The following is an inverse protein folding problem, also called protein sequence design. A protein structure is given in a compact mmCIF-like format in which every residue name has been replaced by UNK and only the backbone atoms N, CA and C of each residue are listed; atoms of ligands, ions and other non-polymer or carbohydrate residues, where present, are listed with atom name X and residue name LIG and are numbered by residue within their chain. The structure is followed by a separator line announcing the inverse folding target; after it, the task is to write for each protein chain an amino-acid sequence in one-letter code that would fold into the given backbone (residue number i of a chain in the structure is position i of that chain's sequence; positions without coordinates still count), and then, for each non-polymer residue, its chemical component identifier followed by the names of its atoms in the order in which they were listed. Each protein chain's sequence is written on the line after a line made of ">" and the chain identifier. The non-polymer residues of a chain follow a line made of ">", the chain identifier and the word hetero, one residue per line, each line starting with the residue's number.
data_IF_420889351552
#
_entry.id   IF_420889351552
#
_cell.length_a   1.000
_cell.length_b   1.000
_cell.length_c   1.000
_cell.angle_alpha   90.00
_cell.angle_beta   90.00
_cell.angle_gamma   90.00
#
_symmetry.space_group_name_H-M   'P 1'
#
loop_
_entity.id
_entity.type
_entity.pdbx_description
1 polymer ?
#
# COMPACT_ATOMS: atom_id res chain seq x y z
N UNK A 1 -7.47 6.01 1.10
CA UNK A 1 -6.44 5.21 1.96
C UNK A 1 -6.67 4.13 0.77
N UNK A 2 -5.84 3.20 0.09
CA UNK A 2 -6.02 2.19 -0.74
C UNK A 2 -4.86 1.40 0.66
N UNK A 3 -5.58 0.74 1.79
CA UNK A 3 -4.74 -0.51 2.57
C UNK A 3 -4.33 -1.94 1.92
N UNK A 4 -3.60 -2.20 2.78
CA UNK A 4 -3.30 -3.92 2.79
C UNK A 4 -4.40 -4.72 3.32
N UNK A 5 -4.65 -5.20 2.78
CA UNK A 5 -5.69 -6.70 2.99
C UNK A 5 -5.35 -7.12 4.10
N UNK A 6 -3.85 -7.14 5.00
CA UNK A 6 -3.70 -7.62 5.89
C UNK A 6 -3.11 -6.47 6.76
N UNK A 7 -3.85 -5.29 6.87
CA UNK A 7 -3.67 -4.19 7.26
C UNK A 7 -4.17 -4.46 8.61
N UNK A 8 -3.65 -4.00 9.94
CA UNK A 8 -4.47 -4.39 11.13
C UNK A 8 -4.72 -5.93 11.70
N UNK A 9 -4.36 -7.03 11.07
CA UNK A 9 -4.70 -7.96 11.21
C UNK A 9 -3.98 -8.86 12.01
N UNK A 10 -3.60 -10.13 11.61
CA UNK A 10 -2.53 -10.74 12.47
C UNK A 10 -1.11 -10.42 11.74
N UNK A 11 -0.95 -10.41 10.54
CA UNK A 11 0.11 -10.04 9.93
C UNK A 11 0.02 -8.70 9.84
N UNK A 12 -0.08 -8.00 10.30
CA UNK A 12 -0.09 -6.24 10.55
C UNK A 12 1.55 -5.87 10.37
N UNK A 13 2.16 -6.46 10.92
CA UNK A 13 3.87 -6.19 11.12
C UNK A 13 4.39 -6.88 9.97
N UNK A 14 4.29 -7.16 9.03
CA UNK A 14 4.54 -7.55 7.80
C UNK A 14 3.85 -6.59 7.06
N UNK A 15 2.92 -5.88 6.81
CA UNK A 15 2.43 -4.93 6.47
C UNK A 15 3.36 -3.65 6.45
N UNK A 16 3.42 -3.20 5.05
CA UNK A 16 4.16 -1.92 4.65
C UNK A 16 2.95 -0.82 4.44
N UNK A 17 3.31 0.24 4.85
CA UNK A 17 2.94 1.42 4.25
C UNK A 17 3.54 2.16 3.49
N UNK A 18 2.83 2.90 2.46
CA UNK A 18 3.74 3.43 1.57
C UNK A 18 3.24 5.06 2.12
N UNK A 19 3.86 6.02 1.99
CA UNK A 19 3.77 7.38 1.84
C UNK A 19 4.13 8.45 1.08
N UNK A 20 3.29 8.83 0.07
CA UNK A 20 3.74 9.68 -1.02
C UNK A 20 3.06 11.03 -0.67
N UNK A 21 3.86 12.00 -1.56
CA UNK A 21 3.60 13.21 -1.49
C UNK A 21 2.90 13.32 -2.95
N UNK A 22 1.87 13.51 -2.83
CA UNK A 22 0.84 14.04 -3.50
C UNK A 22 0.09 12.86 -4.54
N UNK A 23 -1.22 13.49 -5.62
CA UNK A 23 -1.90 11.83 -6.00
C UNK A 23 -1.18 11.52 -7.37
N UNK A 24 0.05 12.15 -7.79
CA UNK A 24 0.52 11.72 -9.08
C UNK A 24 1.77 10.34 -8.43
N UNK A 25 2.37 10.56 -7.41
CA UNK A 25 3.56 9.41 -6.87
C UNK A 25 1.93 8.21 -6.23
N UNK A 26 1.32 8.97 -5.52
CA UNK A 26 0.02 7.85 -4.95
C UNK A 26 0.21 6.71 -6.47
N UNK A 27 -0.66 7.26 -7.35
CA UNK A 27 -0.97 6.72 -8.75
C UNK A 27 0.47 5.93 -9.09
N UNK A 28 1.53 6.08 -9.15
CA UNK A 28 2.34 5.52 -9.53
C UNK A 28 2.83 4.50 -8.35
N UNK A 29 2.61 4.18 -7.60
CA UNK A 29 2.65 3.13 -6.26
C UNK A 29 1.58 2.24 -6.73
N UNK A 30 0.34 2.59 -6.53
CA UNK A 30 -0.69 1.51 -7.32
C UNK A 30 -0.72 1.15 -8.30
N UNK A 31 0.06 1.56 -9.22
CA UNK A 31 0.46 0.82 -10.29
C UNK A 31 1.30 -0.02 -10.35
N UNK A 32 2.32 0.14 -9.33
CA UNK A 32 3.58 -0.98 -9.19
C UNK A 32 2.76 -2.06 -8.08
N UNK A 33 1.86 -2.04 -7.23
CA UNK A 33 1.00 -2.85 -6.72
C UNK A 33 -0.15 -3.52 -7.41
N UNK A 34 0.27 -3.55 -8.43
CA UNK A 34 -0.58 -4.47 -9.54
C UNK A 34 0.81 -5.68 -9.62
N UNK A 35 1.35 -5.46 -9.26
CA UNK A 35 2.74 -6.68 -9.82
C UNK A 35 3.40 -7.46 -8.27
N UNK A 36 3.09 -6.60 -7.51
CA UNK A 36 3.58 -7.14 -6.00
C UNK A 36 2.56 -7.66 -5.37
N UNK A 37 1.51 -7.12 -5.45
CA UNK A 37 0.23 -8.16 -4.68
C UNK A 37 -0.04 -6.35 -3.62
N UNK A 38 -1.67 -6.47 -3.30
CA UNK A 38 -2.35 -5.96 -2.15
C UNK A 38 -2.26 -6.50 -0.73
N UNK A 39 -1.64 -8.11 -0.73
CA UNK A 39 -2.09 -8.30 0.91
C UNK A 39 -0.95 -7.76 2.35
N UNK A 40 0.41 -7.34 1.72
CA UNK A 40 0.92 -6.29 2.60
C UNK A 40 1.81 -5.20 2.56
N UNK A 41 0.83 -4.41 0.87
CA UNK A 41 1.29 -3.17 0.87
C UNK A 41 0.04 -2.38 0.27
N UNK A 42 0.50 -1.41 1.47
CA UNK A 42 -0.93 0.13 1.34
C UNK A 42 -0.09 1.63 1.21
N UNK A 43 -1.14 2.26 0.11
CA UNK A 43 -0.45 3.84 -0.07
C UNK A 43 -1.51 4.92 0.63
N UNK A 44 -1.17 5.55 1.05
CA UNK A 44 -1.98 6.71 1.76
C UNK A 44 -0.77 7.83 1.05
N UNK A 45 -1.42 9.29 0.24
CA UNK A 45 -0.83 10.46 0.32
C UNK A 45 -1.32 11.20 2.05
#
# INVERSE_FOLDING_TARGET
>A
LDDANDAGGKHSLECTLILTEGDSAKSLAVSGLGVIGRDRYGVFP
#
